data_IF_452281290484
#
_entry.id   IF_452281290484
#
_cell.length_a   1.000
_cell.length_b   1.000
_cell.length_c   1.000
_cell.angle_alpha   90.00
_cell.angle_beta   90.00
_cell.angle_gamma   90.00
#
_symmetry.space_group_name_H-M   'P 1'
#
loop_
_entity.id
_entity.type
_entity.pdbx_description
1 polymer ?
#
# COMPACT_ATOMS: atom_id res chain seq x y z
N UNK A 1 9.32 -10.61 2.37
CA UNK A 1 8.65 -8.95 3.11
C UNK A 1 9.57 -9.15 3.70
N UNK A 2 10.30 -9.53 4.86
CA UNK A 2 11.60 -9.11 5.47
C UNK A 2 12.70 -8.31 5.15
N UNK A 3 13.12 -9.24 3.78
CA UNK A 3 14.62 -8.68 2.79
C UNK A 3 14.48 -7.50 2.09
N UNK A 4 13.25 -6.99 1.90
CA UNK A 4 13.24 -6.07 1.18
C UNK A 4 12.57 -4.72 2.14
N UNK A 5 13.46 -3.62 1.70
CA UNK A 5 13.02 -1.80 2.62
C UNK A 5 12.04 -1.40 2.05
N UNK A 6 11.48 -1.83 0.73
CA UNK A 6 10.34 -1.24 0.49
C UNK A 6 9.23 -1.71 -0.19
N UNK A 7 8.07 -2.25 0.03
CA UNK A 7 7.13 -2.85 -0.56
C UNK A 7 6.05 -1.88 -0.99
N UNK A 8 6.11 -2.38 -2.78
CA UNK A 8 4.55 -1.70 -3.35
C UNK A 8 3.32 -2.87 -3.47
N UNK A 9 2.38 -2.27 -2.75
CA UNK A 9 1.49 -3.25 -3.13
C UNK A 9 0.67 -2.56 -4.40
N UNK A 10 -0.16 -3.39 -5.21
CA UNK A 10 -1.24 -2.88 -6.02
C UNK A 10 -2.64 -4.22 -6.01
N UNK A 11 -3.52 -2.98 -5.97
CA UNK A 11 -4.91 -4.09 -5.46
C UNK A 11 -5.95 -3.46 -6.54
N UNK A 12 -6.44 -4.83 -7.62
CA UNK A 12 -7.75 -4.71 -8.11
C UNK A 12 -8.76 -3.57 -6.82
N UNK A 13 -9.82 -2.88 -7.44
CA UNK A 13 -10.99 -2.94 -6.54
C UNK A 13 -12.43 -3.79 -6.77
N UNK A 14 -12.49 -4.50 -5.98
CA UNK A 14 -13.72 -5.48 -5.94
C UNK A 14 -14.57 -4.93 -4.89
N UNK A 15 -15.84 -5.21 -5.24
CA UNK A 15 -16.98 -4.41 -4.25
C UNK A 15 -16.29 -3.48 -3.70
N UNK A 16 -16.46 -2.54 -4.07
CA UNK A 16 -15.96 -1.03 -3.24
C UNK A 16 -14.69 -1.03 -2.75
N UNK A 17 -13.59 -2.11 -2.79
CA UNK A 17 -12.37 -2.39 -1.34
C UNK A 17 -11.32 -2.83 -2.10
N UNK A 18 -10.52 -3.54 -1.45
CA UNK A 18 -9.36 -3.86 -2.09
C UNK A 18 -9.98 -5.85 -2.29
N UNK A 19 -8.73 -6.08 -3.09
CA UNK A 19 -9.21 -7.94 -3.03
C UNK A 19 -9.10 -8.58 -1.93
N UNK A 20 -9.61 -9.14 -2.03
CA UNK A 20 -9.56 -10.73 -1.05
C UNK A 20 -7.71 -11.49 -1.01
N UNK A 21 -7.20 -11.21 -1.56
CA UNK A 21 -6.07 -11.45 -1.45
C UNK A 21 -5.44 -10.83 -0.26
N UNK A 22 -5.62 -9.10 -0.75
CA UNK A 22 -4.51 -8.14 0.15
C UNK A 22 -5.50 -8.24 1.60
N UNK A 23 -6.59 -8.34 1.76
CA UNK A 23 -7.02 -8.28 2.82
C UNK A 23 -6.83 -9.51 3.83
N UNK A 24 -6.64 -10.48 3.25
CA UNK A 24 -6.18 -12.23 3.79
C UNK A 24 -4.81 -11.72 4.24
N UNK A 25 -4.00 -11.15 3.26
CA UNK A 25 -2.89 -10.79 4.07
C UNK A 25 -2.98 -10.15 5.02
N UNK A 26 -3.33 -8.89 4.94
CA UNK A 26 -3.81 -7.66 6.10
C UNK A 26 -3.86 -9.02 7.76
N UNK A 27 -5.07 -9.55 7.11
CA UNK A 27 -5.61 -10.11 8.74
C UNK A 27 -4.24 -11.36 8.91
N UNK A 28 -3.19 -11.53 8.10
CA UNK A 28 -2.66 -12.31 8.65
C UNK A 28 -1.29 -11.89 9.25
N UNK A 29 -0.79 -10.20 8.50
CA UNK A 29 0.24 -9.57 9.10
C UNK A 29 -0.09 -8.73 10.24
N UNK A 30 -1.58 -8.72 10.47
CA UNK A 30 -1.86 -8.21 11.85
C UNK A 30 -1.82 -9.18 13.44
N UNK A 31 -1.49 -10.19 12.89
CA UNK A 31 -0.78 -11.55 13.80
C UNK A 31 0.58 -11.27 14.24
N UNK A 32 1.32 -10.56 13.48
CA UNK A 32 3.02 -10.47 13.51
C UNK A 32 3.31 -9.60 14.42
N UNK A 33 4.42 -8.99 15.51
CA UNK A 33 5.08 -8.23 16.03
C UNK A 33 5.50 -7.13 14.93
N UNK A 34 4.32 -5.76 15.50
CA UNK A 34 4.47 -4.32 14.33
C UNK A 34 5.99 -3.95 14.38
N UNK A 35 6.91 -4.33 15.19
CA UNK A 35 8.44 -4.18 15.38
C UNK A 35 9.42 -4.86 13.83
N UNK A 36 8.33 -5.74 13.31
CA UNK A 36 9.30 -6.64 12.04
C UNK A 36 9.26 -5.93 11.02
N UNK A 37 8.45 -4.26 10.68
CA UNK A 37 8.44 -3.86 9.55
C UNK A 37 9.21 -2.28 9.53
N UNK A 38 9.59 -2.16 11.11
CA UNK A 38 10.03 -0.10 11.05
C UNK A 38 11.04 0.04 10.32
N UNK A 39 10.45 1.39 9.98
CA UNK A 39 11.73 2.10 9.18
C UNK A 39 11.24 1.35 7.51
N UNK A 40 10.69 0.52 7.51
CA UNK A 40 10.37 0.01 5.87
C UNK A 40 9.33 1.00 5.38
N UNK A 41 9.48 1.13 3.65
CA UNK A 41 8.68 2.04 3.14
C UNK A 41 7.53 1.59 2.17
N UNK A 42 6.19 2.07 2.05
CA UNK A 42 5.20 1.04 1.26
C UNK A 42 4.53 2.33 0.39
N UNK A 43 4.29 1.74 -0.73
CA UNK A 43 3.47 2.41 -1.76
C UNK A 43 2.10 1.81 -2.52
N UNK A 44 1.18 2.26 -2.55
CA UNK A 44 0.14 1.46 -3.22
C UNK A 44 -0.14 1.67 -4.33
N UNK A 45 -0.90 0.91 -5.16
CA UNK A 45 -1.20 0.75 -6.43
C UNK A 45 -2.91 0.62 -6.38
N UNK A 46 -3.92 1.12 -6.62
CA UNK A 46 -5.63 1.05 -6.62
C UNK A 46 -5.83 1.02 -8.36
N UNK A 47 -6.34 0.32 -8.82
CA UNK A 47 -6.82 0.47 -10.04
C UNK A 47 -8.09 -0.33 -10.28
N UNK A 48 -9.34 0.03 -10.30
CA UNK A 48 -10.62 -0.42 -10.92
C UNK A 48 -11.39 0.43 -12.51
N UNK A 49 -12.53 -0.22 -12.49
CA UNK A 49 -13.38 0.43 -13.42
C UNK A 49 -13.78 1.88 -12.78
N UNK A 50 -13.98 1.82 -11.81
CA UNK A 50 -14.79 2.82 -11.19
C UNK A 50 -14.25 2.65 -9.48
N UNK A 51 -12.95 3.08 -9.64
CA UNK A 51 -12.23 3.07 -8.13
C UNK A 51 -13.09 4.29 -7.26
N UNK A 52 -13.10 5.32 -7.74
CA UNK A 52 -13.59 6.53 -7.21
C UNK A 52 -13.29 6.83 -5.72
N UNK A 53 -14.88 5.87 -5.13
CA UNK A 53 -15.07 5.86 -3.90
C UNK A 53 -14.26 4.97 -2.93
N UNK A 54 -13.25 4.16 -3.61
CA UNK A 54 -12.47 3.10 -2.75
C UNK A 54 -11.28 4.02 -2.47
N UNK A 55 -10.37 4.36 -3.04
CA UNK A 55 -8.85 5.20 -3.21
C UNK A 55 -8.99 5.77 -1.54
N UNK A 56 -9.35 7.05 -1.77
CA UNK A 56 -9.53 7.41 -0.71
C UNK A 56 -9.54 6.81 0.69
N UNK A 57 -10.72 5.52 1.11
CA UNK A 57 -10.77 4.75 2.22
C UNK A 57 -9.80 4.04 2.05
N UNK A 58 -8.94 3.77 1.32
CA UNK A 58 -7.38 2.54 1.13
C UNK A 58 -6.49 3.38 1.09
N UNK A 59 -6.32 4.69 0.88
CA UNK A 59 -5.47 5.28 1.40
C UNK A 59 -5.33 5.27 3.12
N UNK A 60 -6.26 5.67 3.51
CA UNK A 60 -6.72 5.71 4.80
C UNK A 60 -6.21 4.90 5.51
N UNK A 61 -6.70 3.45 5.45
CA UNK A 61 -6.25 2.14 5.58
C UNK A 61 -4.55 2.26 5.72
N UNK A 62 -4.65 2.35 4.66
CA UNK A 62 -2.24 2.02 3.91
C UNK A 62 -2.10 2.98 4.84
N UNK A 63 -2.11 4.67 5.23
CA UNK A 63 -1.59 5.36 5.95
C UNK A 63 -1.73 4.79 7.44
N UNK A 64 -2.60 4.40 8.25
CA UNK A 64 -2.93 3.63 9.62
C UNK A 64 -2.30 2.83 9.70
N UNK A 65 -2.08 1.41 8.56
CA UNK A 65 -1.37 0.48 8.94
C UNK A 65 0.26 0.89 8.95
N UNK A 66 0.76 1.76 7.96
CA UNK A 66 2.11 2.50 8.24
C UNK A 66 2.39 3.04 9.70
N UNK A 67 1.58 3.56 10.02
CA UNK A 67 1.79 4.46 11.28
C UNK A 67 1.39 3.28 12.96
N UNK A 68 0.54 2.31 12.47
CA UNK A 68 0.99 1.34 13.44
C UNK A 68 2.36 0.19 13.65
N UNK A 69 2.67 0.48 13.09
CA UNK A 69 3.95 -0.44 12.04
C UNK A 69 5.44 0.37 11.71
N UNK A 70 4.97 1.60 11.81
CA UNK A 70 6.16 2.82 12.29
C UNK A 70 6.80 2.46 10.78
N UNK A 71 5.90 2.78 9.57
CA UNK A 71 6.68 2.65 8.52
C UNK A 71 6.43 3.97 7.87
N UNK A 72 6.96 4.30 6.55
CA UNK A 72 6.90 5.51 5.82
C UNK A 72 6.04 4.76 4.62
N UNK A 73 4.67 5.80 4.52
CA UNK A 73 4.08 5.68 3.37
C UNK A 73 4.30 6.70 1.97
N UNK A 74 4.92 6.23 0.98
CA UNK A 74 5.61 6.57 0.19
C UNK A 74 4.49 7.38 -0.56
N UNK A 75 3.09 7.08 -0.78
CA UNK A 75 1.83 7.52 -1.64
C UNK A 75 0.86 6.46 -2.80
N UNK A 76 -0.07 7.00 -3.04
CA UNK A 76 -0.85 5.87 -3.62
C UNK A 76 -0.65 6.54 -5.13
N UNK A 77 -0.92 5.46 -6.06
CA UNK A 77 -0.95 5.46 -7.61
C UNK A 77 -2.59 5.13 -8.33
N UNK A 78 -3.01 5.86 -8.96
CA UNK A 78 -4.54 5.37 -9.12
C UNK A 78 -4.45 5.57 -11.09
N UNK A 79 -3.63 6.81 -11.16
CA UNK A 79 -3.61 7.01 -12.88
C UNK A 79 -2.14 6.55 -13.32
N UNK A 80 -1.93 6.92 -14.24
CA UNK A 80 -0.66 6.60 -15.15
C UNK A 80 0.31 7.44 -15.37
N UNK A 81 -0.10 8.47 -14.60
CA UNK A 81 0.41 9.69 -13.93
C UNK A 81 1.56 9.43 -12.94
N UNK A 82 0.07 9.22 -11.66
CA UNK A 82 0.68 9.09 -10.34
C UNK A 82 1.83 8.07 -10.47
N UNK A 83 1.26 6.50 -11.31
CA UNK A 83 2.75 5.64 -11.63
C UNK A 83 4.07 5.87 -11.44
N UNK A 84 3.83 7.06 -12.58
CA UNK A 84 5.52 7.32 -12.62
C UNK A 84 5.83 8.20 -12.09
N UNK A 85 5.06 9.17 -11.46
CA UNK A 85 5.37 9.82 -10.12
C UNK A 85 5.82 8.64 -8.99
N UNK A 86 5.07 8.47 -8.32
CA UNK A 86 5.54 7.09 -7.45
C UNK A 86 7.31 6.24 -7.72
N UNK A 87 6.99 5.80 -9.29
CA UNK A 87 7.92 5.43 -9.69
C UNK A 87 9.36 5.95 -9.59
N UNK A 88 9.53 7.44 -10.42
CA UNK A 88 10.26 8.61 -9.83
C UNK A 88 10.71 8.34 -8.54
N UNK A 89 10.08 8.60 -7.67
CA UNK A 89 10.46 8.55 -6.23
C UNK A 89 10.98 7.18 -5.60
N UNK A 90 10.69 5.95 -6.14
CA UNK A 90 11.24 4.92 -5.36
C UNK A 90 12.82 4.60 -6.61
N UNK A 91 12.90 5.13 -7.90
CA UNK A 91 14.43 5.17 -8.56
C UNK A 91 15.03 5.90 -7.51
N UNK A 92 14.59 6.63 -6.56
CA UNK A 92 15.66 7.69 -5.93
C UNK A 92 16.28 7.27 -4.29
N UNK A 93 15.41 5.69 -4.03
CA UNK A 93 15.62 5.26 -3.18
C UNK A 93 16.78 4.06 -3.31
N UNK A 94 16.95 3.73 -4.67
CA UNK A 94 18.05 2.86 -4.83
C UNK A 94 19.21 3.25 -5.27
#
# INVERSE_FOLDING_TARGET
MQAADTWVICTPVYWHNMSGHLKTWFDRMSEYPHRMWYGKKLGLGVQGMEPSDTIEPMKRLMKRFCSLNQMDFLGEATTNQEIKELNSKLKQLI
#
